data_IF_182325448092
#
_entry.id   IF_182325448092
#
_cell.length_a   1.000
_cell.length_b   1.000
_cell.length_c   1.000
_cell.angle_alpha   90.00
_cell.angle_beta   90.00
_cell.angle_gamma   90.00
#
_symmetry.space_group_name_H-M   'P 1'
#
loop_
_entity.id
_entity.type
_entity.pdbx_description
1 polymer ?
#
# COMPACT_ATOMS: atom_id res chain seq x y z
N UNK A 1 -5.49 -16.19 6.21
CA UNK A 1 -4.60 -15.87 7.37
C UNK A 1 -5.00 -14.65 8.25
N UNK A 2 -5.14 -14.58 9.51
CA UNK A 2 -5.23 -13.33 10.03
C UNK A 2 -4.40 -12.62 10.58
N UNK A 3 -4.61 -11.27 10.47
CA UNK A 3 -3.60 -10.42 10.49
C UNK A 3 -3.99 -8.81 11.27
N UNK A 4 -3.84 -8.90 12.97
CA UNK A 4 -4.08 -7.44 13.58
C UNK A 4 -3.52 -6.75 13.95
N UNK A 5 -3.57 -5.79 14.34
CA UNK A 5 -2.71 -4.71 14.99
C UNK A 5 -3.51 -3.16 15.58
N UNK A 6 -2.18 -2.68 16.11
CA UNK A 6 -2.50 -1.10 16.27
C UNK A 6 -1.32 -0.35 15.98
N UNK A 7 -1.80 1.20 15.92
CA UNK A 7 -1.15 2.06 15.37
C UNK A 7 -1.09 2.82 16.21
N UNK A 8 -0.53 4.24 16.23
CA UNK A 8 -0.71 5.39 16.48
C UNK A 8 0.07 6.42 15.66
N UNK A 9 -0.81 7.47 15.36
CA UNK A 9 -0.44 8.59 14.31
C UNK A 9 -0.33 10.41 14.86
N UNK A 10 0.33 10.59 14.82
CA UNK A 10 0.49 11.98 15.56
C UNK A 10 -0.09 12.91 14.72
N UNK A 11 -1.19 13.28 14.63
CA UNK A 11 -1.95 13.84 13.99
C UNK A 11 -4.03 13.31 14.89
N UNK A 12 -4.52 14.90 14.10
CA UNK A 12 -6.01 14.53 14.71
C UNK A 12 -6.70 12.84 13.96
N UNK A 13 -7.68 13.02 13.66
CA UNK A 13 -8.42 12.12 13.46
C UNK A 13 -8.53 12.02 11.86
N UNK A 14 -9.22 13.52 11.87
CA UNK A 14 -10.07 13.98 10.47
C UNK A 14 -8.60 14.09 9.28
N UNK A 15 -7.25 14.11 10.03
CA UNK A 15 -6.07 14.63 8.98
C UNK A 15 -6.05 13.41 8.61
N UNK A 16 -6.00 12.17 9.41
CA UNK A 16 -5.73 10.51 9.33
C UNK A 16 -6.37 10.17 8.56
N UNK A 17 -8.03 10.18 8.35
CA UNK A 17 -8.52 9.55 7.67
C UNK A 17 -8.40 10.81 6.04
N UNK A 18 -8.53 11.68 6.18
CA UNK A 18 -8.16 12.59 4.76
C UNK A 18 -6.65 11.81 3.67
N UNK A 19 -5.70 11.77 4.80
CA UNK A 19 -4.35 11.24 4.23
C UNK A 19 -4.34 9.30 4.02
N UNK A 20 -5.16 8.71 4.34
CA UNK A 20 -5.32 7.29 4.01
C UNK A 20 -6.46 7.26 3.16
N UNK A 21 -7.20 8.45 2.48
CA UNK A 21 -7.83 8.38 1.38
C UNK A 21 -7.34 9.44 0.35
N UNK A 22 -5.98 9.80 0.69
CA UNK A 22 -5.48 10.41 -0.64
C UNK A 22 -4.49 9.68 -1.37
N UNK A 23 -4.79 9.05 -2.79
CA UNK A 23 -4.14 9.06 -4.01
C UNK A 23 -2.48 9.17 -3.60
N UNK A 24 -2.11 10.53 -3.72
CA UNK A 24 -1.12 11.31 -4.20
C UNK A 24 -0.12 10.96 -2.27
N UNK A 25 -1.10 10.79 -1.52
CA UNK A 25 -0.05 9.88 0.05
C UNK A 25 -0.13 8.97 -0.05
N UNK A 26 -1.00 8.04 -0.52
CA UNK A 26 -1.06 6.61 -0.38
C UNK A 26 0.22 5.82 -1.61
N UNK A 27 0.86 6.71 -2.63
CA UNK A 27 1.62 5.87 -3.45
C UNK A 27 2.83 6.42 -2.66
N UNK A 28 3.30 7.32 -2.16
CA UNK A 28 4.65 7.63 -1.08
C UNK A 28 4.41 6.44 0.10
N UNK A 29 3.34 6.49 0.49
CA UNK A 29 3.84 5.96 2.05
C UNK A 29 3.58 4.37 1.90
N UNK A 30 2.36 3.63 0.85
CA UNK A 30 2.87 2.39 0.47
C UNK A 30 4.03 1.48 -0.06
N UNK A 31 4.61 0.79 1.09
CA UNK A 31 5.80 0.22 0.61
C UNK A 31 6.33 -0.27 -0.62
N UNK A 32 6.67 -0.38 -1.73
CA UNK A 32 7.14 -0.69 -2.95
C UNK A 32 5.74 -0.51 -3.89
N UNK A 33 4.69 0.62 -3.85
CA UNK A 33 4.02 1.23 -4.53
C UNK A 33 4.74 1.77 -6.06
N UNK A 34 4.85 1.31 -6.95
CA UNK A 34 5.08 1.86 -8.26
C UNK A 34 4.47 3.02 -8.61
N UNK A 35 2.81 2.57 -8.76
CA UNK A 35 1.86 3.33 -9.00
C UNK A 35 0.33 2.59 -8.90
N UNK A 36 -0.35 3.93 -8.79
CA UNK A 36 -1.42 4.17 -8.02
C UNK A 36 -2.62 4.79 -9.05
N UNK A 37 -3.26 4.01 -9.85
CA UNK A 37 -4.48 4.57 -10.97
C UNK A 37 -5.68 4.77 -10.29
N UNK A 38 -6.46 5.83 -9.97
CA UNK A 38 -7.35 5.57 -9.95
C UNK A 38 -8.54 5.25 -11.25
N UNK A 39 -9.27 4.31 -10.75
CA UNK A 39 -10.57 3.16 -11.78
C UNK A 39 -11.62 4.17 -11.44
N UNK A 40 -12.01 4.18 -9.88
CA UNK A 40 -13.38 4.37 -10.01
C UNK A 40 -13.69 5.45 -8.71
N UNK A 41 -14.73 5.31 -8.07
CA UNK A 41 -15.07 5.76 -6.83
C UNK A 41 -14.47 5.15 -5.93
N UNK A 42 -13.54 5.64 -5.18
CA UNK A 42 -13.21 4.77 -3.95
C UNK A 42 -12.09 3.54 -4.16
N UNK A 43 -11.88 3.64 -5.64
CA UNK A 43 -11.71 2.46 -6.15
C UNK A 43 -10.37 2.62 -6.86
N UNK A 44 -8.90 1.66 -6.93
CA UNK A 44 -7.64 2.31 -7.57
C UNK A 44 -6.92 0.66 -8.30
N UNK A 45 -6.14 1.16 -8.80
CA UNK A 45 -5.46 -0.21 -9.67
C UNK A 45 -3.93 0.17 -8.79
N UNK A 46 -3.23 -0.71 -8.44
CA UNK A 46 -2.40 -0.37 -8.21
C UNK A 46 -1.21 -1.36 -8.65
N UNK A 47 0.05 -1.02 -8.96
CA UNK A 47 1.37 -1.88 -8.73
C UNK A 47 2.09 -1.66 -8.12
N UNK A 48 2.68 -2.99 -7.81
CA UNK A 48 4.20 -2.66 -6.40
C UNK A 48 4.85 -3.93 -6.38
N UNK A 49 5.83 -3.74 -6.38
CA UNK A 49 6.86 -4.73 -5.95
C UNK A 49 7.11 -5.01 -4.37
N UNK A 50 7.00 -6.60 -4.56
CA UNK A 50 7.02 -7.04 -3.15
C UNK A 50 8.10 -8.21 -2.63
N UNK A 51 8.32 -8.67 -1.81
CA UNK A 51 9.24 -10.08 -1.67
C UNK A 51 8.63 -10.40 -0.28
N UNK A 52 8.98 -11.80 -0.35
CA UNK A 52 8.93 -12.65 0.95
C UNK A 52 9.89 -13.67 1.15
N UNK A 53 10.76 -13.59 2.32
CA UNK A 53 12.19 -14.75 2.08
C UNK A 53 13.12 -14.16 0.95
N UNK A 54 12.96 -15.21 -0.08
CA UNK A 54 14.10 -15.35 -1.25
C UNK A 54 13.00 -14.78 -2.60
N UNK A 55 11.67 -14.63 -2.19
CA UNK A 55 10.32 -14.86 -3.33
C UNK A 55 10.42 -13.12 -3.40
N UNK A 56 11.03 -12.65 -4.30
CA UNK A 56 9.96 -11.58 -4.99
C UNK A 56 9.73 -11.57 -6.32
N UNK A 57 9.13 -10.33 -6.06
CA UNK A 57 7.75 -10.36 -7.67
C UNK A 57 7.37 -8.78 -7.66
N UNK A 58 6.84 -8.38 -8.99
CA UNK A 58 6.29 -7.01 -9.46
C UNK A 58 4.05 -7.65 -8.98
N UNK A 59 3.78 -7.09 -8.24
CA UNK A 59 2.28 -7.53 -8.46
C UNK A 59 1.77 -6.35 -8.95
N UNK A 60 0.19 -6.50 -9.80
CA UNK A 60 -0.80 -5.59 -10.29
C UNK A 60 -1.85 -5.89 -9.11
N UNK A 61 -3.02 -5.29 -8.99
CA UNK A 61 -3.88 -5.66 -8.39
C UNK A 61 -4.62 -4.23 -7.91
N UNK A 62 -6.10 -4.06 -7.71
CA UNK A 62 -7.13 -3.61 -7.74
C UNK A 62 -7.57 -3.20 -5.83
N UNK A 63 -7.75 -2.30 -5.88
CA UNK A 63 -8.12 -1.77 -4.15
C UNK A 63 -9.49 -1.30 -4.17
N UNK A 64 -10.49 -1.74 -3.17
CA UNK A 64 -11.53 -0.88 -2.66
C UNK A 64 -11.96 -0.24 -1.54
N UNK A 65 -12.13 0.71 -1.20
CA UNK A 65 -12.50 1.00 0.00
C UNK A 65 -13.82 1.46 -0.37
N UNK A 66 -14.64 0.64 1.37
CA UNK A 66 -16.35 0.70 1.13
C UNK A 66 -16.50 0.27 2.51
N UNK A 67 -17.90 0.35 3.14
CA UNK A 67 -18.15 0.49 4.27
C UNK A 67 -18.21 1.41 5.56
N UNK A 68 -17.99 2.60 4.60
CA UNK A 68 -17.29 3.73 4.90
C UNK A 68 -18.04 4.45 5.78
N UNK A 69 -17.48 5.04 7.16
CA UNK A 69 -17.91 5.59 8.36
C UNK A 69 -16.92 6.69 8.60
N UNK A 70 -17.21 7.69 7.94
CA UNK A 70 -16.05 9.11 8.05
C UNK A 70 -16.49 10.00 9.35
N UNK A 71 -14.94 10.14 10.42
CA UNK A 71 -13.96 9.83 9.99
C UNK A 71 -13.63 8.66 10.68
N UNK A 72 -14.75 7.45 10.92
CA UNK A 72 -13.94 6.64 12.56
C UNK A 72 -13.72 5.18 11.53
N UNK A 73 -14.14 4.66 10.75
CA UNK A 73 -13.88 3.32 9.99
C UNK A 73 -14.68 3.26 8.71
N UNK A 74 -13.25 2.11 7.92
CA UNK A 74 -13.77 2.08 6.76
C UNK A 74 -13.31 0.55 6.69
N UNK A 75 -13.75 -0.23 5.40
CA UNK A 75 -13.39 -1.34 4.68
C UNK A 75 -12.24 -1.53 3.96
N UNK A 76 -11.46 -1.65 4.00
CA UNK A 76 -10.35 -1.94 2.44
C UNK A 76 -10.59 -3.41 1.97
N UNK A 77 -10.75 -3.69 0.64
CA UNK A 77 -11.35 -4.91 0.00
C UNK A 77 -9.76 -4.60 -0.90
N UNK A 78 -9.10 -5.83 -1.26
CA UNK A 78 -7.83 -5.72 -1.83
C UNK A 78 -7.48 -7.20 -2.84
N UNK A 79 -7.22 -6.56 -3.67
CA UNK A 79 -6.71 -8.17 -4.66
C UNK A 79 -5.41 -7.51 -5.26
N UNK A 80 -4.76 -9.06 -6.30
CA UNK A 80 -3.41 -8.86 -6.46
C UNK A 80 -2.71 -10.27 -7.23
N UNK A 81 -2.14 -10.16 -7.96
CA UNK A 81 -2.17 -11.26 -9.20
C UNK A 81 -0.09 -10.68 -9.26
N UNK A 82 0.74 -11.68 -9.43
CA UNK A 82 2.08 -11.90 -9.52
C UNK A 82 2.50 -12.76 -10.37
N UNK A 83 3.74 -12.92 -10.89
CA UNK A 83 4.57 -13.98 -10.85
C UNK A 83 4.40 -15.20 -9.73
N UNK A 84 4.91 -14.71 -8.78
CA UNK A 84 5.26 -15.31 -7.26
C UNK A 84 3.70 -15.83 -6.83
N UNK A 85 2.72 -15.35 -7.27
CA UNK A 85 1.14 -15.85 -6.42
C UNK A 85 0.01 -14.78 -6.51
N UNK A 86 -0.76 -15.15 -6.31
CA UNK A 86 -2.14 -14.57 -5.61
C UNK A 86 -2.09 -14.36 -4.00
N UNK A 87 -2.96 -12.38 -3.50
CA UNK A 87 -3.16 -12.54 -2.19
C UNK A 87 -4.46 -11.68 -2.54
N UNK A 88 -5.51 -12.40 -1.38
CA UNK A 88 -6.98 -11.44 -1.22
C UNK A 88 -7.21 -11.00 0.38
N UNK A 89 -7.04 -9.53 0.34
CA UNK A 89 -7.45 -9.62 1.98
C UNK A 89 -8.60 -8.51 2.16
N UNK A 90 -9.40 -8.89 3.17
CA UNK A 90 -10.24 -8.33 3.95
C UNK A 90 -10.17 -7.58 5.27
N UNK A 91 -9.95 -6.01 4.85
CA UNK A 91 -8.98 -5.09 5.77
C UNK A 91 -10.12 -4.29 6.53
N UNK A 92 -10.60 -4.52 8.04
CA UNK A 92 -11.21 -3.54 8.87
C UNK A 92 -10.41 -2.34 9.60
N UNK A 93 -10.14 -1.15 8.88
CA UNK A 93 -9.88 -0.52 9.92
C UNK A 93 -10.47 0.60 10.49
N UNK A 94 -10.37 0.30 11.49
CA UNK A 94 -11.03 1.84 13.47
C UNK A 94 -10.25 3.10 13.55
N UNK A 95 -10.89 4.31 13.47
CA UNK A 95 -9.87 5.41 13.74
C UNK A 95 -10.45 5.80 15.28
N UNK A 96 -10.21 5.96 15.96
CA UNK A 96 -10.39 6.17 17.21
C UNK A 96 -9.43 7.87 17.87
N UNK A 97 -10.09 8.81 18.08
CA UNK A 97 -9.11 9.63 18.74
C UNK A 97 -8.84 9.04 20.11
N UNK A 98 -7.05 9.86 20.33
CA UNK A 98 -6.75 8.72 21.31
C UNK A 98 -5.73 10.06 22.40
N UNK A 99 -6.58 11.53 21.98
CA UNK A 99 -6.43 12.70 23.29
C UNK A 99 -5.15 13.48 22.66
N UNK A 100 -4.87 14.74 22.81
CA UNK A 100 -3.89 15.64 22.77
C UNK A 100 -3.49 15.39 20.76
N UNK A 101 -4.45 15.72 20.32
CA UNK A 101 -4.42 15.63 18.77
C UNK A 101 -3.70 14.19 18.20
N UNK A 102 -3.63 13.00 18.76
CA UNK A 102 -2.79 11.86 18.31
C UNK A 102 -4.67 11.17 17.96
N UNK A 103 -4.20 10.36 16.58
CA UNK A 103 -5.00 9.01 16.70
C UNK A 103 -4.41 7.63 16.49
N UNK A 104 -5.52 6.69 17.65
CA UNK A 104 -5.11 5.42 17.57
C UNK A 104 -6.30 5.08 16.54
N UNK A 105 -5.13 4.05 15.40
CA UNK A 105 -5.90 2.99 14.57
C UNK A 105 -5.41 1.78 14.75
N UNK A 106 -6.86 1.37 15.11
CA UNK A 106 -6.70 -0.36 15.05
C UNK A 106 -7.03 -0.94 13.40
N UNK A 107 -6.30 -1.84 12.90
CA UNK A 107 -7.09 -2.79 12.35
C UNK A 107 -7.09 -4.45 12.20
N UNK A 108 -8.24 -5.35 11.56
CA UNK A 108 -8.01 -6.80 11.34
C UNK A 108 -7.62 -6.97 10.17
N UNK A 109 -6.82 -7.93 9.19
CA UNK A 109 -6.66 -8.23 7.90
C UNK A 109 -7.03 -9.73 7.55
N UNK A 110 -8.22 -10.33 7.13
CA UNK A 110 -7.97 -11.57 6.86
C UNK A 110 -7.69 -11.70 5.09
N UNK A 111 -6.96 -12.34 5.16
CA UNK A 111 -6.17 -12.73 3.66
C UNK A 111 -6.14 -14.04 3.14
N UNK A 112 -6.19 -14.16 2.21
CA UNK A 112 -5.59 -15.86 1.36
C UNK A 112 -4.72 -15.36 0.87
N UNK A 113 -3.49 -16.43 0.60
CA UNK A 113 -2.12 -16.22 0.33
C UNK A 113 -2.10 -17.44 -0.85
N UNK A 114 -2.05 -17.18 -2.31
CA UNK A 114 -1.79 -18.39 -3.66
C UNK A 114 -0.75 -18.18 -4.08
N UNK A 115 -0.33 -19.36 -4.51
CA UNK A 115 0.81 -19.89 -5.03
C UNK A 115 2.51 -20.39 -4.45
N UNK A 116 3.41 -19.83 -5.21
CA UNK A 116 4.96 -19.97 -3.94
C UNK A 116 4.91 -19.22 -2.88
N UNK A 117 4.74 -17.77 -2.80
CA UNK A 117 4.59 -16.97 -1.69
C UNK A 117 3.62 -17.85 -0.72
N UNK A 118 2.42 -18.27 -0.95
CA UNK A 118 1.73 -19.39 0.11
C UNK A 118 2.45 -20.22 0.69
N UNK A 119 3.36 -20.98 -0.13
CA UNK A 119 3.86 -21.94 0.54
C UNK A 119 5.06 -21.70 1.77
N UNK A 120 5.24 -20.00 2.28
CA UNK A 120 6.53 -19.89 2.67
C UNK A 120 5.82 -20.29 4.17
N UNK A 121 4.66 -20.34 4.54
CA UNK A 121 3.64 -20.67 5.93
C UNK A 121 3.62 -19.53 6.50
N UNK A 122 1.98 -19.74 7.02
CA UNK A 122 1.33 -18.32 7.53
C UNK A 122 2.19 -17.60 8.47
N UNK A 123 3.24 -18.31 9.47
CA UNK A 123 3.71 -17.62 10.40
C UNK A 123 4.62 -16.47 9.93
N UNK A 124 5.61 -16.58 8.72
CA UNK A 124 6.66 -15.66 8.16
C UNK A 124 5.49 -14.92 7.45
N UNK A 125 4.70 -15.28 6.97
CA UNK A 125 4.04 -14.60 6.51
C UNK A 125 3.09 -13.09 7.36
N UNK A 126 2.74 -14.21 8.56
CA UNK A 126 1.90 -12.75 9.05
C UNK A 126 3.48 -11.74 10.02
N UNK A 127 4.40 -12.35 10.01
CA UNK A 127 5.62 -11.65 10.31
C UNK A 127 5.83 -10.60 9.28
N UNK A 128 5.76 -10.46 8.08
CA UNK A 128 6.42 -10.06 6.87
C UNK A 128 4.65 -8.95 6.96
N UNK A 129 3.49 -9.59 6.92
CA UNK A 129 2.10 -8.21 6.93
C UNK A 129 2.54 -7.32 8.01
N UNK A 130 2.85 -7.56 9.28
CA UNK A 130 2.61 -6.90 10.26
C UNK A 130 3.97 -5.41 10.63
N UNK A 131 4.95 -6.18 9.90
CA UNK A 131 6.30 -5.06 9.33
C UNK A 131 5.88 -4.00 8.28
N UNK A 132 5.50 -4.60 7.33
CA UNK A 132 4.55 -3.50 6.54
C UNK A 132 3.96 -2.89 6.89
N UNK A 133 2.66 -3.18 7.43
CA UNK A 133 2.11 -2.20 8.23
C UNK A 133 2.39 -1.58 8.80
N UNK A 134 3.69 -1.82 10.09
CA UNK A 134 4.08 -0.65 10.51
C UNK A 134 4.91 0.42 9.83
N UNK A 135 5.97 -0.34 8.26
CA UNK A 135 6.41 0.96 7.92
C UNK A 135 5.56 2.27 7.38
N UNK A 136 4.25 1.36 6.78
CA UNK A 136 3.38 1.81 6.16
C UNK A 136 2.69 2.95 6.70
N UNK A 137 2.55 2.50 8.33
CA UNK A 137 1.77 3.79 9.18
C UNK A 137 2.61 4.66 9.38
N UNK A 138 4.13 4.36 9.80
CA UNK A 138 4.98 5.05 10.22
C UNK A 138 5.23 6.34 8.72
N UNK A 139 5.24 5.81 7.55
CA UNK A 139 5.71 6.69 6.26
C UNK A 139 4.65 7.58 6.49
N UNK A 140 3.09 7.37 6.93
CA UNK A 140 2.07 8.26 6.81
C UNK A 140 2.29 9.30 7.48
N UNK A 141 2.64 8.53 9.21
CA UNK A 141 2.73 9.29 10.26
C UNK A 141 3.80 10.59 9.69
N UNK A 142 5.14 10.03 8.96
CA UNK A 142 5.91 10.91 8.89
C UNK A 142 5.54 12.34 8.01
N UNK A 143 4.45 11.74 7.23
CA UNK A 143 3.97 12.51 5.98
C UNK A 143 3.24 13.73 6.41
N UNK A 144 2.25 13.47 7.81
CA UNK A 144 1.60 13.87 8.65
C UNK A 144 2.14 14.78 9.58
N UNK A 145 3.10 14.89 9.82
CA UNK A 145 3.54 15.06 10.78
C UNK A 145 4.87 16.16 9.88
N UNK A 146 5.01 16.36 8.62
CA UNK A 146 5.99 16.63 7.95
C UNK A 146 7.37 16.59 7.78
N UNK A 147 7.64 15.33 8.64
CA UNK A 147 8.84 14.73 8.50
C UNK A 147 9.31 14.14 7.46
N UNK A 148 8.63 13.59 6.63
CA UNK A 148 8.70 13.43 5.27
C UNK A 148 9.61 14.02 4.36
N UNK A 149 10.33 13.50 3.30
CA UNK A 149 11.38 14.70 2.41
C UNK A 149 9.89 15.25 1.61
N UNK A 150 10.04 16.34 1.69
CA UNK A 150 9.13 17.68 0.41
C UNK A 150 10.00 16.84 -0.70
N UNK A 151 8.74 16.48 -1.83
CA UNK A 151 9.32 16.00 -2.90
C UNK A 151 10.10 17.48 -3.35
N UNK A 152 11.09 17.51 -4.12
CA UNK A 152 12.18 19.18 -4.51
C UNK A 152 10.71 19.32 -6.29
N UNK A 153 10.04 20.33 -5.39
CA UNK A 153 9.39 21.20 -6.73
C UNK A 153 10.36 21.42 -7.71
N UNK A 154 9.72 20.87 -8.88
CA UNK A 154 10.81 20.96 -10.11
C UNK A 154 10.91 22.88 -9.65
N UNK A 155 12.56 22.72 -9.73
CA UNK A 155 12.88 24.35 -9.41
C UNK A 155 12.98 24.87 -11.07
N UNK A 156 12.09 25.53 -11.64
CA UNK A 156 12.31 26.14 -12.90
C UNK A 156 13.69 26.22 -13.32
N UNK A 157 14.72 25.61 -13.71
CA UNK A 157 15.89 25.27 -14.34
C UNK A 157 15.72 24.98 -16.15
N UNK A 158 15.77 26.09 -16.73
CA UNK A 158 15.62 26.40 -18.03
C UNK A 158 16.65 25.10 -18.85
N UNK A 159 16.20 23.87 -19.34
CA UNK A 159 16.58 23.14 -19.98
C UNK A 159 15.23 22.28 -21.40
N UNK A 160 15.72 22.56 -22.01
CA UNK A 160 15.54 22.19 -23.21
C UNK A 160 14.03 21.09 -23.16
N UNK A 161 12.98 20.86 -24.40
CA UNK A 161 11.89 20.23 -23.38
C UNK A 161 11.78 18.36 -24.40
N UNK A 162 12.41 17.82 -23.37
CA UNK A 162 11.85 16.12 -24.44
C UNK A 162 10.45 16.01 -23.42
N UNK A 163 10.14 15.76 -24.43
CA UNK A 163 8.33 15.87 -24.28
C UNK A 163 8.27 14.32 -23.81
N UNK A 164 7.95 14.20 -22.31
CA UNK A 164 7.71 13.60 -21.64
C UNK A 164 5.94 13.52 -21.85
N UNK A 165 5.28 12.21 -22.08
CA UNK A 165 4.02 12.39 -22.66
C UNK A 165 3.46 12.41 -20.76
N UNK A 166 2.30 13.31 -20.83
CA UNK A 166 1.57 13.66 -19.84
C UNK A 166 0.90 12.81 -19.57
N UNK A 167 0.74 11.94 -18.51
CA UNK A 167 0.38 11.14 -17.61
C UNK A 167 -1.50 11.12 -17.67
N UNK A 168 -2.06 10.20 -17.71
CA UNK A 168 -3.42 10.52 -18.14
C UNK A 168 -4.08 10.77 -16.41
N UNK A 169 -4.85 11.69 -16.48
CA UNK A 169 -5.63 12.18 -14.95
C UNK A 169 -6.27 10.46 -14.30
N UNK A 170 -5.62 10.55 -12.80
CA UNK A 170 -5.90 9.88 -12.40
C UNK A 170 -4.93 8.93 -12.00
N UNK A 171 -3.40 8.96 -12.36
CA UNK A 171 -2.61 8.26 -12.59
C UNK A 171 -1.30 8.73 -11.50
N UNK A 172 -1.35 8.08 -10.54
CA UNK A 172 0.24 8.26 -9.21
C UNK A 172 1.00 7.72 -9.74
N UNK A 173 2.09 7.64 -9.73
CA UNK A 173 3.55 7.07 -10.08
C UNK A 173 4.57 7.56 -8.43
N UNK A 174 5.20 6.51 -7.67
CA UNK A 174 5.67 7.31 -7.04
C UNK A 174 7.45 7.59 -7.41
N UNK A 175 8.03 8.62 -6.52
CA UNK A 175 8.64 9.52 -7.53
C UNK A 175 10.18 8.27 -7.29
N UNK A 176 11.22 8.60 -8.85
CA UNK A 176 12.35 7.47 -8.85
C UNK A 176 13.27 7.59 -7.37
N UNK A 177 13.69 6.46 -6.70
CA UNK A 177 15.17 6.68 -5.86
C UNK A 177 15.95 6.56 -6.91
N UNK A 178 17.12 7.26 -7.05
CA UNK A 178 18.28 8.11 -7.29
C UNK A 178 18.94 6.50 -6.80
N UNK A 179 20.13 6.05 -7.98
CA UNK A 179 21.07 5.08 -8.16
C UNK A 179 21.93 4.99 -6.60
N UNK A 180 21.18 4.30 -6.22
CA UNK A 180 22.16 3.76 -4.18
C UNK A 180 23.55 3.88 -4.73
N UNK A 181 24.38 4.85 -4.49
CA UNK A 181 25.88 4.97 -4.16
C UNK A 181 26.02 3.68 -3.64
N UNK A 182 27.39 2.96 -4.40
CA UNK A 182 27.70 1.00 -3.52
C UNK A 182 28.57 1.41 -2.79
N UNK A 183 27.96 1.43 -1.23
CA UNK A 183 28.56 0.73 -0.34
C UNK A 183 27.70 0.00 0.47
N UNK A 184 28.97 -1.37 0.95
CA UNK A 184 29.35 -2.00 1.73
C UNK A 184 27.98 -2.08 1.89
N UNK A 185 26.40 -3.20 2.30
CA UNK A 185 25.93 -3.89 3.10
C UNK A 185 25.11 -4.54 2.67
N UNK A 186 26.17 -6.21 2.68
CA UNK A 186 25.36 -7.19 2.11
C UNK A 186 23.72 -7.21 2.77
N UNK A 187 23.70 -7.26 3.98
CA UNK A 187 22.98 -7.85 4.89
C UNK A 187 21.10 -7.07 5.25
N UNK A 188 20.94 -5.82 4.12
CA UNK A 188 19.68 -5.57 4.43
C UNK A 188 18.51 -6.67 3.19
N UNK A 189 18.84 -6.83 2.81
CA UNK A 189 18.01 -7.46 1.19
C UNK A 189 16.50 -8.29 1.75
N UNK A 190 15.80 -8.45 3.42
CA UNK A 190 15.02 -9.11 3.94
C UNK A 190 13.43 -8.28 3.89
N UNK A 191 13.70 -7.50 3.61
CA UNK A 191 12.17 -6.54 4.26
C UNK A 191 11.59 -5.94 3.38
N UNK A 192 11.15 -6.91 1.91
CA UNK A 192 9.57 -6.37 1.79
C UNK A 192 8.46 -7.15 0.93
N UNK A 193 7.92 -7.47 1.41
CA UNK A 193 6.69 -8.84 1.33
C UNK A 193 5.40 -8.42 2.05
N UNK A 194 4.74 -7.49 2.58
CA UNK A 194 3.61 -7.74 3.54
C UNK A 194 2.06 -6.71 2.94
N UNK A 195 2.71 -5.72 2.11
CA UNK A 195 1.76 -4.88 1.47
C UNK A 195 1.07 -5.73 0.37
N UNK A 196 1.66 -6.63 0.24
CA UNK A 196 1.26 -7.62 -0.76
C UNK A 196 -0.23 -8.55 0.06
N UNK A 197 -0.24 -8.78 1.29
CA UNK A 197 -1.19 -9.23 2.14
C UNK A 197 -2.47 -8.48 1.80
N UNK A 198 -2.07 -7.20 1.71
CA UNK A 198 -3.35 -6.03 1.72
C UNK A 198 -4.05 -5.53 0.58
N UNK A 199 -3.40 -5.92 -0.74
CA UNK A 199 -3.96 -5.58 -1.71
C UNK A 199 -4.31 -7.33 -2.90
N UNK A 200 -5.06 -7.73 -3.18
CA UNK A 200 -4.94 -8.61 -3.94
C UNK A 200 -5.98 -9.70 -4.13
N UNK A 201 -7.24 -9.65 -4.92
CA UNK A 201 -7.75 -11.12 -6.08
C UNK A 201 -9.04 -10.49 -6.29
N UNK A 202 -9.69 -9.91 -7.77
CA UNK A 202 -10.61 -9.43 -7.75
C UNK A 202 -10.96 -10.09 -10.06
N UNK A 203 -10.58 -11.07 -10.38
CA UNK A 203 -10.67 -11.54 -11.60
C UNK A 203 -10.80 -13.16 -12.06
N UNK A 204 -11.10 -13.08 -10.96
CA UNK A 204 -11.44 -15.35 -10.75
C UNK A 204 -12.86 -15.71 -10.75
N UNK A 205 -14.22 -14.77 -10.90
CA UNK A 205 -15.29 -15.27 -10.34
C UNK A 205 -16.31 -15.03 -11.34
N UNK A 206 -16.45 -14.24 -12.44
CA UNK A 206 -17.50 -13.81 -13.57
C UNK A 206 -17.38 -14.89 -14.41
N UNK A 207 -16.20 -15.64 -14.74
CA UNK A 207 -16.18 -16.38 -16.24
C UNK A 207 -17.36 -17.66 -16.04
N UNK A 208 -17.78 -18.61 -14.98
CA UNK A 208 -18.13 -19.50 -15.04
C UNK A 208 -19.50 -19.22 -14.63
N UNK A 209 -20.54 -18.01 -14.86
CA UNK A 209 -21.66 -18.06 -14.77
C UNK A 209 -22.89 -17.36 -16.15
N UNK A 210 -22.20 -17.99 -17.42
CA UNK A 210 -23.19 -17.79 -18.65
C UNK A 210 -22.58 -19.16 -19.41
N UNK A 211 -23.25 -20.54 -18.80
CA UNK A 211 -23.69 -21.85 -19.82
C UNK A 211 -24.42 -22.36 -18.69
N UNK A 212 -25.66 -22.45 -18.55
CA UNK A 212 -26.67 -23.10 -18.34
C UNK A 212 -27.94 -22.70 -18.75
#
# INVERSE_FOLDING_TARGET
>A
MKVNGTATLNAPRDAVWVALNDPAVLVRTIPGCQQLEEVGPDAYRMTLTAGVASIKGTYTGDVALTDQEQPGAFTLRATGAGAPGTVQADVRVTLADAGDGTTRLDYDADAVVGGMIGGVGQRVLTGVAKKTAGEFFKAVDDVLTGKAPSVPTPREETAHPVAVPAGAPGVFTAPARGPAVAGSEFLRGAVFGAVVALAGVLVGGLVARRRA
#
